data_IF_490459694313
#
_entry.id   IF_490459694313
#
_cell.length_a   1.000
_cell.length_b   1.000
_cell.length_c   1.000
_cell.angle_alpha   90.00
_cell.angle_beta   90.00
_cell.angle_gamma   90.00
#
_symmetry.space_group_name_H-M   'P 1'
#
loop_
_entity.id
_entity.type
_entity.pdbx_description
1 polymer ?
#
# COMPACT_ATOMS: atom_id res chain seq x y z
N UNK A 1 -18.20 26.83 -2.89
CA UNK A 1 -16.58 27.13 -2.06
C UNK A 1 -16.28 25.96 -0.86
N UNK A 2 -15.53 24.95 -1.41
CA UNK A 2 -15.57 23.80 -0.48
C UNK A 2 -14.42 24.44 0.40
N UNK A 3 -14.83 24.47 2.05
CA UNK A 3 -13.93 25.04 3.09
C UNK A 3 -12.34 23.67 2.61
N UNK A 4 -11.33 24.76 2.85
CA UNK A 4 -9.86 24.08 2.47
C UNK A 4 -9.75 23.76 4.18
N UNK A 5 -9.43 22.34 4.30
CA UNK A 5 -9.12 21.73 4.93
C UNK A 5 -8.33 22.21 6.10
N UNK A 6 -7.98 22.52 7.72
CA UNK A 6 -7.60 23.36 8.04
C UNK A 6 -6.35 22.08 8.17
N UNK A 7 -5.02 22.48 7.25
CA UNK A 7 -3.92 21.56 7.51
C UNK A 7 -3.03 22.66 8.52
N UNK A 8 -1.87 21.42 9.09
CA UNK A 8 -1.44 22.00 9.91
C UNK A 8 0.02 22.88 8.79
N UNK A 9 0.45 24.07 9.78
CA UNK A 9 1.06 24.42 8.89
C UNK A 9 2.74 23.55 8.79
N UNK A 10 2.84 23.22 8.10
CA UNK A 10 3.96 22.80 7.22
C UNK A 10 5.28 23.63 7.13
N UNK A 11 6.09 23.41 8.02
CA UNK A 11 7.27 24.31 8.11
C UNK A 11 8.43 23.22 8.01
N UNK A 12 9.53 24.00 6.78
CA UNK A 12 10.71 23.76 6.24
C UNK A 12 11.74 22.90 6.17
N UNK A 13 10.94 21.70 5.34
CA UNK A 13 11.31 20.55 4.47
C UNK A 13 11.88 21.22 3.08
N UNK A 14 13.02 21.97 2.20
CA UNK A 14 13.02 22.27 0.98
C UNK A 14 12.75 20.92 0.09
N UNK A 15 11.42 20.88 -0.40
CA UNK A 15 10.93 19.47 -1.20
C UNK A 15 11.58 19.62 -2.52
N UNK A 16 12.27 20.15 -3.29
CA UNK A 16 12.47 20.57 -4.65
C UNK A 16 13.13 19.15 -5.11
N UNK A 17 14.08 18.77 -4.87
CA UNK A 17 14.30 17.71 -5.47
C UNK A 17 14.19 16.31 -4.87
N UNK A 18 13.42 15.75 -4.15
CA UNK A 18 13.05 14.09 -3.80
C UNK A 18 12.72 13.63 -5.31
N UNK A 19 13.15 12.35 -5.47
CA UNK A 19 13.10 11.57 -7.17
C UNK A 19 11.89 10.69 -6.76
N UNK A 20 11.71 10.82 -7.99
CA UNK A 20 9.80 9.86 -8.07
C UNK A 20 10.61 8.24 -7.68
N UNK A 21 11.04 7.77 -7.71
CA UNK A 21 11.54 6.40 -6.71
C UNK A 21 11.94 6.71 -5.31
N UNK A 22 12.34 7.38 -4.85
CA UNK A 22 12.59 7.94 -3.18
C UNK A 22 11.81 7.50 -2.31
N UNK A 23 12.22 7.33 -1.42
CA UNK A 23 11.41 7.29 0.09
C UNK A 23 11.22 9.12 0.71
N UNK A 24 10.49 9.16 1.23
CA UNK A 24 10.09 9.97 2.31
C UNK A 24 11.75 11.11 2.79
N UNK A 25 12.95 10.49 2.71
CA UNK A 25 13.76 11.14 3.30
C UNK A 25 14.73 11.42 2.20
N UNK A 26 14.07 10.63 0.91
CA UNK A 26 14.78 10.76 -0.17
C UNK A 26 16.45 9.93 -0.65
N UNK A 27 16.70 9.20 0.37
CA UNK A 27 17.75 8.25 0.50
C UNK A 27 17.61 6.75 0.19
N UNK A 28 16.14 6.63 0.38
CA UNK A 28 16.42 4.72 0.10
C UNK A 28 15.59 4.60 -1.61
N UNK A 29 15.74 4.36 -2.59
CA UNK A 29 15.18 4.11 -3.66
C UNK A 29 14.23 2.79 -3.45
N UNK A 30 13.10 3.00 -3.73
CA UNK A 30 11.55 2.22 -3.10
C UNK A 30 11.12 1.96 -4.01
N UNK A 31 11.96 1.63 -5.32
CA UNK A 31 11.59 0.88 -6.48
C UNK A 31 12.71 -0.26 -6.63
N UNK A 32 14.05 -0.01 -5.53
CA UNK A 32 14.77 -1.35 -5.94
C UNK A 32 14.79 -2.12 -4.74
N UNK A 33 14.29 -3.28 -5.22
CA UNK A 33 14.61 -4.77 -3.95
C UNK A 33 15.73 -4.75 -3.01
N UNK A 34 17.01 -4.68 -3.73
CA UNK A 34 17.98 -4.28 -2.77
C UNK A 34 17.95 -3.38 -2.25
N UNK A 35 17.63 -2.34 -2.37
CA UNK A 35 17.84 -0.69 -1.48
C UNK A 35 16.94 -0.51 0.15
N UNK A 36 16.07 -1.65 -0.58
CA UNK A 36 14.84 -1.25 0.16
C UNK A 36 15.46 -2.50 1.40
N UNK A 37 15.43 -3.87 1.10
CA UNK A 37 16.32 -4.81 1.82
C UNK A 37 17.57 -4.23 2.87
N UNK A 38 18.47 -3.68 2.18
CA UNK A 38 19.24 -3.04 2.58
C UNK A 38 19.29 -2.08 4.12
N UNK A 39 18.39 -1.29 3.84
CA UNK A 39 17.29 -0.03 4.29
C UNK A 39 16.57 -0.83 5.81
N UNK A 40 15.85 -2.21 5.65
CA UNK A 40 15.30 -2.84 6.57
C UNK A 40 16.01 -3.54 7.27
N UNK A 41 17.39 -3.90 6.84
CA UNK A 41 18.50 -4.39 7.41
C UNK A 41 18.93 -3.62 8.17
N UNK A 42 19.44 -2.42 8.39
CA UNK A 42 19.97 -1.42 9.32
C UNK A 42 18.95 -1.38 10.16
N UNK A 43 17.90 -1.14 10.21
CA UNK A 43 16.48 -0.72 11.09
C UNK A 43 16.40 -2.18 11.74
N UNK A 44 16.50 -3.02 11.21
CA UNK A 44 16.11 -4.74 11.85
C UNK A 44 17.28 -4.66 13.02
N UNK A 45 18.78 -4.89 12.43
CA UNK A 45 19.93 -5.04 12.95
C UNK A 45 20.20 -3.74 14.07
N UNK A 46 19.93 -2.41 14.11
CA UNK A 46 19.94 -1.57 15.11
C UNK A 46 18.92 -2.29 16.30
N UNK A 47 17.46 -2.70 15.82
CA UNK A 47 16.93 -2.96 16.56
C UNK A 47 17.19 -4.10 17.98
N UNK A 48 17.96 -5.53 16.95
CA UNK A 48 18.14 -6.51 17.34
C UNK A 48 19.52 -6.78 17.05
N UNK A 49 20.08 -6.72 17.58
CA UNK A 49 21.40 -7.03 16.91
C UNK A 49 22.21 -8.08 16.87
N UNK A 50 21.48 -8.79 17.62
CA UNK A 50 22.10 -10.58 17.70
C UNK A 50 21.24 -11.78 16.88
N UNK A 51 19.80 -10.34 16.69
CA UNK A 51 19.15 -11.89 15.53
C UNK A 51 19.70 -12.15 14.25
N UNK A 52 19.32 -13.22 13.52
CA UNK A 52 19.42 -13.42 12.37
C UNK A 52 18.40 -12.53 11.58
N UNK A 53 19.23 -11.86 10.43
CA UNK A 53 18.40 -11.50 9.03
C UNK A 53 17.65 -12.41 7.95
N UNK A 54 18.43 -13.56 8.51
CA UNK A 54 18.38 -14.51 7.03
C UNK A 54 16.93 -14.80 6.67
N UNK A 55 15.84 -14.78 7.60
CA UNK A 55 14.53 -15.22 7.14
C UNK A 55 14.14 -14.07 6.41
N UNK A 56 14.40 -12.98 6.82
CA UNK A 56 14.04 -11.44 6.41
C UNK A 56 14.28 -11.41 5.28
N UNK A 57 16.02 -11.97 4.46
CA UNK A 57 16.76 -11.92 3.36
C UNK A 57 15.70 -12.97 2.05
N UNK A 58 15.52 -13.96 2.48
CA UNK A 58 15.16 -14.81 1.71
C UNK A 58 13.57 -14.16 0.99
N UNK A 59 12.73 -14.01 2.24
CA UNK A 59 11.59 -12.93 2.10
C UNK A 59 11.88 -12.07 1.04
N UNK A 60 12.38 -11.30 0.99
CA UNK A 60 13.00 -10.13 -0.22
C UNK A 60 13.21 -10.97 -1.62
N UNK A 61 13.91 -12.13 -1.17
CA UNK A 61 14.44 -12.78 -2.27
C UNK A 61 13.23 -13.55 -3.49
N UNK A 62 12.17 -14.22 -2.10
CA UNK A 62 10.80 -14.70 -2.81
C UNK A 62 10.04 -13.51 -3.20
N UNK A 63 10.03 -12.46 -2.43
CA UNK A 63 9.32 -11.06 -3.24
C UNK A 63 9.96 -11.15 -4.57
N UNK A 64 11.07 -10.84 -4.88
CA UNK A 64 11.48 -10.40 -6.31
C UNK A 64 10.96 -11.75 -6.99
N UNK A 65 10.93 -12.90 -7.08
CA UNK A 65 10.65 -13.81 -7.92
C UNK A 65 9.21 -13.84 -8.35
N UNK A 66 8.12 -13.32 -7.02
CA UNK A 66 7.11 -13.16 -7.15
C UNK A 66 6.83 -12.44 -8.15
N UNK A 67 6.84 -11.07 -7.45
CA UNK A 67 6.80 -9.76 -8.39
C UNK A 67 6.80 -10.15 -9.44
N UNK A 68 8.34 -10.55 -10.25
CA UNK A 68 8.77 -10.71 -11.51
C UNK A 68 8.14 -11.94 -12.54
N UNK A 69 6.83 -12.37 -11.86
CA UNK A 69 6.69 -13.36 -12.47
C UNK A 69 7.47 -15.17 -12.61
N UNK A 70 8.21 -15.14 -11.84
CA UNK A 70 9.72 -16.23 -11.95
C UNK A 70 9.45 -17.44 -10.35
N UNK A 71 8.59 -16.91 -9.38
CA UNK A 71 8.20 -17.91 -9.11
C UNK A 71 7.31 -19.12 -9.13
N UNK A 72 8.01 -20.50 -9.07
CA UNK A 72 6.47 -21.18 -9.82
C UNK A 72 5.04 -21.29 -9.37
N UNK A 73 4.17 -21.26 -10.67
CA UNK A 73 2.72 -21.35 -10.38
C UNK A 73 2.13 -19.56 -10.19
N UNK A 74 2.92 -18.79 -9.94
CA UNK A 74 2.59 -17.55 -10.14
C UNK A 74 2.98 -16.75 -11.47
N UNK A 75 2.22 -15.97 -11.77
CA UNK A 75 2.12 -14.98 -13.18
C UNK A 75 3.38 -13.87 -12.34
N UNK A 76 3.62 -12.88 -13.17
CA UNK A 76 4.40 -11.49 -12.74
C UNK A 76 3.50 -10.39 -12.50
N UNK A 77 3.68 -9.88 -11.81
CA UNK A 77 2.81 -8.57 -11.29
C UNK A 77 2.13 -7.47 -12.14
N UNK A 78 0.79 -7.69 -12.70
CA UNK A 78 0.20 -6.85 -13.91
C UNK A 78 -0.94 -5.68 -13.07
N UNK A 79 -0.73 -5.84 -12.07
CA UNK A 79 -1.36 -4.14 -11.49
C UNK A 79 -0.46 -2.85 -12.06
N UNK A 80 -0.86 -1.85 -12.05
CA UNK A 80 -0.02 -0.75 -12.14
C UNK A 80 0.42 0.16 -10.95
N UNK A 81 -0.94 -0.05 -10.24
CA UNK A 81 -0.84 0.80 -8.71
C UNK A 81 0.01 -0.01 -7.81
N UNK A 82 -0.89 -1.39 -7.67
CA UNK A 82 -0.42 -1.95 -6.50
C UNK A 82 1.28 -2.70 -7.21
N UNK A 83 1.96 -1.97 -7.30
CA UNK A 83 3.58 -2.50 -8.36
C UNK A 83 4.05 -2.95 -6.95
N UNK A 84 5.51 -2.90 -7.29
CA UNK A 84 6.75 -3.45 -6.77
C UNK A 84 7.21 -1.80 -5.45
N UNK A 85 7.38 -0.73 -6.60
CA UNK A 85 7.38 0.09 -5.56
C UNK A 85 6.53 0.58 -4.81
N UNK A 86 5.02 0.39 -4.96
CA UNK A 86 3.96 0.61 -3.62
C UNK A 86 4.28 -0.49 -2.39
N UNK A 87 4.73 -1.52 -2.83
CA UNK A 87 4.76 -2.59 -1.90
C UNK A 87 6.15 -2.42 -0.65
N UNK A 88 7.32 -1.96 -1.31
CA UNK A 88 8.56 -1.62 -1.05
C UNK A 88 8.46 -0.87 -0.41
N UNK A 89 8.19 0.66 -0.54
CA UNK A 89 7.70 1.86 0.03
C UNK A 89 7.28 1.77 1.26
N UNK A 90 5.87 1.08 1.20
CA UNK A 90 4.81 0.35 3.11
C UNK A 90 5.95 -0.48 3.18
N UNK A 91 6.55 -1.54 2.38
CA UNK A 91 7.87 -2.15 3.87
C UNK A 91 8.55 -1.36 4.31
N UNK A 92 8.92 -0.45 4.02
CA UNK A 92 10.29 0.77 4.99
C UNK A 92 9.33 1.11 5.93
N UNK A 93 8.29 2.06 5.38
CA UNK A 93 7.75 2.40 6.53
C UNK A 93 6.90 1.92 7.57
N UNK A 94 6.25 0.50 7.12
CA UNK A 94 6.04 -0.40 8.51
C UNK A 94 7.42 -0.65 9.01
N UNK A 95 8.49 -0.66 8.47
CA UNK A 95 10.06 -1.20 9.38
C UNK A 95 10.25 0.03 10.42
N UNK A 96 10.04 1.48 10.03
CA UNK A 96 10.03 2.74 10.39
C UNK A 96 9.48 2.55 11.80
N UNK A 97 7.94 2.26 11.15
CA UNK A 97 6.74 2.26 12.63
C UNK A 97 7.21 1.31 13.58
N UNK A 98 7.79 0.08 13.69
CA UNK A 98 7.90 -1.02 14.58
C UNK A 98 9.44 -0.66 15.24
N UNK A 99 10.31 0.46 14.32
CA UNK A 99 11.38 0.94 14.98
C UNK A 99 11.40 1.62 16.03
N UNK A 100 10.45 2.87 15.69
CA UNK A 100 9.96 3.84 16.67
C UNK A 100 9.29 3.43 17.71
N UNK A 101 8.39 2.26 17.24
CA UNK A 101 7.48 1.79 18.73
C UNK A 101 8.95 0.94 19.46
N UNK A 102 9.41 -0.10 19.15
CA UNK A 102 10.50 -0.76 19.99
C UNK A 102 11.54 0.21 20.91
N UNK A 103 12.01 1.78 20.48
CA UNK A 103 12.58 2.42 20.64
C UNK A 103 12.15 3.33 21.90
N UNK A 104 10.62 3.27 22.05
CA UNK A 104 9.83 3.83 23.00
C UNK A 104 8.78 3.39 24.08
N UNK A 105 8.70 1.96 23.52
CA UNK A 105 7.43 1.13 24.53
C UNK A 105 8.26 0.77 25.53
N UNK A 106 7.15 0.43 26.71
CA UNK A 106 8.00 -0.38 27.93
C UNK A 106 8.71 -1.98 27.86
N UNK A 107 9.50 -2.01 28.13
CA UNK A 107 10.21 -3.65 27.78
C UNK A 107 9.17 -4.76 27.29
N UNK A 108 7.75 -4.78 28.63
CA UNK A 108 7.16 -5.84 28.75
C UNK A 108 6.22 -5.81 27.06
N UNK A 109 6.07 -4.22 26.52
CA UNK A 109 5.48 -4.11 25.26
C UNK A 109 6.05 -4.57 24.13
N UNK A 110 7.39 -4.79 24.10
CA UNK A 110 8.28 -5.11 23.14
C UNK A 110 7.84 -6.04 22.29
N UNK A 111 7.53 -5.55 20.69
CA UNK A 111 7.37 -6.75 19.58
C UNK A 111 8.53 -8.39 19.62
N UNK A 112 9.95 -7.74 19.95
CA UNK A 112 11.08 -8.60 20.03
C UNK A 112 11.49 -9.07 18.53
N UNK A 113 12.28 -9.45 18.44
CA UNK A 113 12.64 -10.08 17.09
C UNK A 113 11.55 -10.46 15.79
N UNK A 114 11.38 -11.86 16.78
CA UNK A 114 10.76 -12.71 15.20
C UNK A 114 8.79 -12.23 15.15
N UNK A 115 8.10 -11.77 16.00
CA UNK A 115 6.98 -10.45 15.69
C UNK A 115 7.54 -9.82 14.61
N UNK A 116 8.45 -8.70 14.74
CA UNK A 116 9.05 -7.73 14.03
C UNK A 116 9.33 -7.99 12.80
N UNK A 117 10.08 -9.27 12.59
CA UNK A 117 10.22 -9.87 11.32
C UNK A 117 8.59 -10.43 10.97
N UNK A 118 8.25 -11.02 11.11
CA UNK A 118 6.54 -11.17 11.09
C UNK A 118 5.56 -9.89 10.19
N UNK A 119 5.88 -8.78 10.96
CA UNK A 119 5.03 -7.63 11.08
C UNK A 119 5.88 -7.34 9.09
N UNK A 120 7.29 -7.22 9.32
CA UNK A 120 7.92 -6.93 7.32
C UNK A 120 7.99 -7.66 6.91
N UNK A 121 7.33 -8.97 6.72
CA UNK A 121 6.97 -10.21 6.33
C UNK A 121 5.50 -9.81 5.63
N UNK A 122 4.69 -9.83 6.71
CA UNK A 122 3.80 -9.43 6.34
C UNK A 122 3.51 -8.12 5.19
N UNK A 123 4.17 -7.10 5.42
CA UNK A 123 3.95 -6.07 4.58
C UNK A 123 4.60 -6.40 3.56
N UNK A 124 5.35 -6.71 2.99
CA UNK A 124 6.51 -7.04 2.04
C UNK A 124 5.69 -7.89 1.22
N UNK A 125 4.31 -9.16 1.68
CA UNK A 125 3.31 -10.04 0.66
C UNK A 125 2.00 -9.24 0.61
N UNK A 126 1.76 -8.30 1.42
CA UNK A 126 0.30 -7.71 1.78
C UNK A 126 -0.54 -8.15 0.54
N UNK A 127 0.08 -7.28 -0.85
CA UNK A 127 -0.59 -7.13 -2.17
C UNK A 127 -0.24 -8.48 -2.76
N UNK A 128 0.54 -9.20 -2.33
CA UNK A 128 0.39 -10.55 -3.07
C UNK A 128 -0.52 -11.26 -3.53
N UNK A 129 -1.87 -11.11 -3.08
CA UNK A 129 -2.88 -11.53 -3.34
C UNK A 129 -3.36 -10.73 -5.02
N UNK A 130 -3.25 -9.71 -5.33
CA UNK A 130 -3.09 -9.09 -6.54
C UNK A 130 -2.36 -10.16 -7.49
N UNK A 131 -0.96 -10.98 -7.18
CA UNK A 131 -0.64 -11.73 -8.36
C UNK A 131 -1.43 -13.02 -8.15
N UNK A 132 -1.64 -13.35 -9.95
CA UNK A 132 -2.51 -14.05 -10.11
C UNK A 132 -1.83 -15.46 -10.50
N UNK A 133 -2.22 -16.56 -9.98
CA UNK A 133 -1.77 -17.71 -9.88
C UNK A 133 -1.38 -18.81 -11.88
N UNK A 134 -0.58 -19.24 -11.94
CA UNK A 134 -0.43 -19.73 -13.98
C UNK A 134 -1.73 -20.29 -14.30
N UNK A 135 -2.87 -20.97 -13.49
CA UNK A 135 -3.90 -21.76 -13.62
C UNK A 135 -5.26 -21.24 -13.54
N UNK A 136 -5.09 -19.79 -13.46
CA UNK A 136 -6.21 -18.64 -12.53
C UNK A 136 -6.55 -18.35 -14.16
N UNK A 137 -6.98 -18.47 -15.34
CA UNK A 137 -7.34 -18.50 -16.48
C UNK A 137 -8.26 -17.09 -16.85
N UNK A 138 -9.53 -17.37 -15.69
CA UNK A 138 -10.43 -16.41 -15.80
C UNK A 138 -10.24 -14.87 -15.52
N UNK A 139 -8.90 -14.56 -14.77
CA UNK A 139 -8.72 -13.33 -14.69
C UNK A 139 -7.38 -12.84 -15.56
N UNK A 140 -8.26 -11.67 -16.45
CA UNK A 140 -6.58 -11.21 -17.26
C UNK A 140 -5.76 -10.47 -16.53
N UNK A 141 -6.12 -9.75 -15.85
CA UNK A 141 -5.47 -8.77 -14.79
C UNK A 141 -5.49 -9.34 -13.00
N UNK A 142 -4.65 -8.44 -12.42
CA UNK A 142 -4.65 -8.59 -11.07
C UNK A 142 -5.31 -8.37 -10.69
N UNK A 143 -5.75 -6.96 -10.91
CA UNK A 143 -6.82 -5.53 -10.55
C UNK A 143 -8.25 -6.51 -10.47
N UNK A 144 -8.59 -7.52 -11.58
CA UNK A 144 -9.45 -7.92 -11.08
C UNK A 144 -10.34 -8.95 -10.20
N UNK A 145 -9.31 -8.75 -9.04
CA UNK A 145 -9.39 -9.60 -7.64
C UNK A 145 -9.68 -8.63 -6.74
N UNK A 146 -9.47 -7.53 -6.48
CA UNK A 146 -9.21 -6.19 -5.88
C UNK A 146 -10.43 -6.93 -4.45
N UNK A 147 -11.97 -7.42 -4.74
CA UNK A 147 -12.73 -6.99 -3.44
C UNK A 147 -12.44 -8.48 -2.77
N UNK A 148 -11.21 -9.15 -3.17
CA UNK A 148 -10.76 -10.46 -2.16
C UNK A 148 -9.01 -10.51 -2.31
N UNK A 149 -8.29 -9.40 -2.52
CA UNK A 149 -7.10 -9.67 -2.82
C UNK A 149 -6.21 -9.87 -1.81
N UNK A 150 -6.90 -9.24 -0.31
CA UNK A 150 -6.32 -9.65 0.86
C UNK A 150 -6.69 -11.41 1.54
N UNK A 151 -7.71 -11.48 1.42
CA UNK A 151 -7.77 -12.85 1.64
C UNK A 151 -6.36 -13.79 0.42
N UNK A 152 -7.08 -13.44 -0.17
CA UNK A 152 -5.46 -14.06 -1.37
C UNK A 152 -4.03 -13.83 -0.56
N UNK A 153 -3.79 -12.90 -0.19
CA UNK A 153 -2.46 -12.42 0.10
C UNK A 153 -2.71 -13.36 1.55
N UNK A 154 -3.16 -13.56 2.43
CA UNK A 154 -3.58 -14.42 3.63
C UNK A 154 -2.75 -15.91 3.09
N UNK A 155 -3.40 -16.38 2.31
CA UNK A 155 -3.58 -17.90 1.37
C UNK A 155 -1.84 -17.86 1.05
N UNK A 156 -1.34 -16.66 0.29
CA UNK A 156 0.07 -16.70 0.28
C UNK A 156 0.75 -16.83 1.31
N UNK A 157 0.61 -15.82 2.32
CA UNK A 157 1.52 -16.16 3.68
C UNK A 157 1.24 -17.31 4.61
N UNK A 158 0.23 -18.32 4.36
CA UNK A 158 0.43 -19.24 4.80
C UNK A 158 1.35 -20.37 3.84
N UNK A 159 1.77 -20.01 2.56
CA UNK A 159 2.54 -20.52 1.94
C UNK A 159 3.76 -20.52 1.96
N UNK A 160 4.01 -19.19 2.36
CA UNK A 160 5.72 -18.98 2.03
C UNK A 160 6.51 -18.59 3.93
N UNK A 161 5.88 -18.50 4.57
CA UNK A 161 5.86 -18.99 6.20
C UNK A 161 6.61 -20.15 6.41
N UNK A 162 5.76 -21.18 6.20
CA UNK A 162 6.96 -21.96 6.29
C UNK A 162 8.18 -21.93 5.77
N UNK A 163 8.17 -21.53 4.54
CA UNK A 163 9.51 -22.06 3.97
C UNK A 163 10.55 -20.85 4.46
N UNK A 164 10.28 -19.86 5.42
CA UNK A 164 10.85 -18.81 6.03
C UNK A 164 11.68 -19.33 7.12
N UNK A 165 11.11 -20.52 8.04
CA UNK A 165 11.01 -21.39 9.29
C UNK A 165 10.17 -20.27 10.29
N UNK A 166 8.65 -19.91 9.74
CA UNK A 166 7.72 -19.01 10.34
C UNK A 166 6.28 -19.75 10.54
N UNK A 167 6.32 -20.76 10.31
CA UNK A 167 5.34 -21.66 9.76
C UNK A 167 4.19 -20.99 10.94
N UNK A 168 4.92 -21.41 12.80
CA UNK A 168 3.68 -20.91 13.92
C UNK A 168 3.34 -19.95 13.92
N UNK A 169 3.63 -18.51 12.85
CA UNK A 169 2.95 -17.43 12.83
C UNK A 169 1.97 -17.18 11.58
N UNK A 170 1.64 -18.38 10.98
CA UNK A 170 1.03 -18.32 9.85
C UNK A 170 -0.68 -17.92 9.79
N UNK A 171 -1.40 -18.53 10.66
CA UNK A 171 -2.54 -18.05 11.29
C UNK A 171 -2.39 -16.99 11.63
N UNK A 172 -1.82 -15.66 12.55
CA UNK A 172 -1.58 -14.71 13.07
C UNK A 172 -1.44 -13.86 11.56
N UNK A 173 -0.51 -14.07 10.76
CA UNK A 173 -0.50 -13.51 9.88
C UNK A 173 -1.65 -13.19 8.93
N UNK A 174 -2.42 -14.57 8.61
CA UNK A 174 -3.73 -14.43 8.01
C UNK A 174 -4.74 -12.85 8.76
N UNK A 175 -4.62 -12.85 9.87
CA UNK A 175 -5.02 -12.07 10.46
C UNK A 175 -4.94 -10.45 10.16
N UNK A 176 -3.22 -10.65 10.52
CA UNK A 176 -2.82 -8.82 10.38
C UNK A 176 -2.91 -8.64 9.13
N UNK A 177 -2.50 -8.93 8.13
CA UNK A 177 -2.76 -9.19 6.95
C UNK A 177 -4.25 -8.20 6.46
N UNK A 178 -5.32 -8.32 7.21
CA UNK A 178 -6.56 -7.87 7.05
C UNK A 178 -6.16 -6.32 7.75
N UNK A 179 -5.62 -5.72 7.83
CA UNK A 179 -5.50 -4.41 8.46
C UNK A 179 -5.57 -3.56 7.19
N UNK A 180 -4.80 -4.11 6.14
CA UNK A 180 -4.65 -3.18 4.77
C UNK A 180 -5.84 -3.08 4.49
N UNK A 181 -6.87 -3.53 3.91
CA UNK A 181 -8.31 -4.14 3.24
C UNK A 181 -9.29 -3.12 4.03
N UNK A 182 -10.56 -3.91 3.08
CA UNK A 182 -11.75 -3.26 3.64
C UNK A 182 -12.42 -5.04 3.37
N UNK A 183 -11.93 -5.91 3.64
CA UNK A 183 -12.73 -7.25 3.22
C UNK A 183 -13.18 -7.55 4.57
N UNK A 184 -12.98 -7.18 5.84
CA UNK A 184 -13.42 -7.82 7.15
C UNK A 184 -13.43 -6.10 8.09
N UNK A 185 -14.32 -5.70 8.79
CA UNK A 185 -14.22 -4.69 9.73
C UNK A 185 -12.99 -4.96 10.35
N UNK A 186 -12.33 -3.93 10.95
CA UNK A 186 -10.89 -3.70 11.38
C UNK A 186 -11.61 -4.10 12.70
N UNK A 187 -12.53 -3.78 13.19
CA UNK A 187 -13.28 -4.40 14.91
C UNK A 187 -13.63 -5.71 14.66
N UNK A 188 -13.52 -6.47 13.52
CA UNK A 188 -13.99 -8.28 13.38
C UNK A 188 -12.73 -8.91 13.48
N UNK A 189 -11.97 -8.12 12.94
CA UNK A 189 -10.51 -9.27 12.89
C UNK A 189 -10.11 -9.46 14.51
N UNK A 190 -10.18 -10.54 15.25
CA UNK A 190 -10.34 -11.51 15.82
C UNK A 190 -8.45 -12.10 16.34
N UNK A 191 -7.52 -11.15 16.79
CA UNK A 191 -6.23 -11.91 17.18
C UNK A 191 -5.84 -11.94 19.08
N UNK A 192 -5.66 -12.74 19.64
CA UNK A 192 -5.44 -12.88 20.90
C UNK A 192 -4.37 -11.99 21.81
N UNK A 193 -3.32 -11.79 21.25
CA UNK A 193 -2.18 -10.97 21.69
C UNK A 193 -2.00 -9.05 21.51
N UNK A 194 -2.23 -8.52 22.49
CA UNK A 194 -2.44 -7.09 21.73
C UNK A 194 -0.75 -6.19 21.04
N UNK A 195 0.08 -7.52 21.08
CA UNK A 195 0.99 -7.20 20.37
C UNK A 195 0.97 -7.01 18.78
N UNK A 196 0.37 -7.85 18.43
CA UNK A 196 -0.19 -8.98 17.04
C UNK A 196 -0.99 -7.63 16.21
N UNK A 197 -1.92 -7.46 17.62
CA UNK A 197 -2.98 -6.27 16.68
C UNK A 197 -2.22 -5.07 16.79
N UNK A 198 -1.30 -4.48 17.31
CA UNK A 198 -0.27 -3.23 17.12
C UNK A 198 0.29 -3.78 15.79
N UNK A 199 0.88 -4.62 15.47
CA UNK A 199 1.27 -4.94 14.29
C UNK A 199 0.65 -4.80 12.94
N UNK A 200 -0.72 -5.22 13.16
CA UNK A 200 -1.66 -5.19 12.27
C UNK A 200 -2.09 -3.36 11.62
N UNK A 201 -1.94 -2.52 13.37
CA UNK A 201 -2.40 -1.36 13.28
C UNK A 201 -0.93 -0.78 12.72
N UNK A 202 0.49 -1.15 12.68
CA UNK A 202 1.20 -0.64 11.96
C UNK A 202 1.16 -0.67 10.75
N UNK A 203 0.78 -2.10 9.93
CA UNK A 203 0.56 -2.41 8.76
C UNK A 203 -0.41 -1.72 8.04
N UNK A 204 -1.25 -1.65 8.76
CA UNK A 204 -2.30 -0.43 7.71
C UNK A 204 -1.91 0.74 7.80
N UNK A 205 -1.93 0.98 8.93
CA UNK A 205 -0.69 2.62 9.11
C UNK A 205 -0.15 2.87 7.96
N UNK A 206 0.81 1.83 7.64
CA UNK A 206 1.89 2.28 7.00
C UNK A 206 1.57 1.97 5.52
N UNK A 207 0.62 1.07 4.86
CA UNK A 207 -0.25 1.31 3.96
C UNK A 207 -0.61 2.44 3.43
N UNK A 208 -1.56 3.07 4.25
CA UNK A 208 -2.36 4.58 3.52
C UNK A 208 -0.88 5.32 4.04
N UNK A 209 -0.09 6.11 5.06
CA UNK A 209 0.88 6.49 4.90
C UNK A 209 1.89 6.90 3.90
N UNK A 210 2.11 5.58 3.31
CA UNK A 210 3.18 5.84 2.27
C UNK A 210 2.78 5.65 0.90
N UNK A 211 1.29 5.04 0.60
CA UNK A 211 0.77 5.67 -0.49
C UNK A 211 0.52 7.03 -0.86
N UNK A 212 0.02 7.88 0.68
CA UNK A 212 -0.65 8.93 0.17
C UNK A 212 0.86 10.03 -0.08
N UNK A 213 1.93 9.73 0.69
CA UNK A 213 3.42 9.90 0.64
C UNK A 213 3.70 10.41 -0.53
N UNK A 214 3.83 9.04 -0.97
CA UNK A 214 4.10 9.00 -2.84
C UNK A 214 4.34 10.78 -4.01
N UNK A 215 5.44 10.69 -4.38
CA UNK A 215 5.99 11.66 -4.78
C UNK A 215 4.84 12.20 -5.63
N UNK A 216 4.46 10.97 -6.60
CA UNK A 216 3.65 11.29 -7.88
C UNK A 216 2.23 10.49 -7.19
N UNK A 217 1.79 10.53 -6.36
CA UNK A 217 0.50 9.40 -5.76
C UNK A 217 -0.59 10.15 -6.43
N UNK A 218 -0.94 11.66 -6.97
CA UNK A 218 -1.82 11.86 -7.51
C UNK A 218 -1.52 12.13 -9.18
N UNK A 219 -0.81 11.48 -9.86
CA UNK A 219 -0.40 11.38 -10.98
C UNK A 219 -1.06 9.36 -11.05
N UNK A 220 -0.23 8.79 -10.23
CA UNK A 220 -0.89 7.30 -9.99
C UNK A 220 -2.30 7.15 -9.89
N UNK A 221 -2.80 7.75 -8.92
CA UNK A 221 -4.43 7.81 -8.48
C UNK A 221 -4.82 7.98 -10.16
N UNK A 222 -4.56 9.32 -10.57
CA UNK A 222 -5.32 9.84 -12.07
C UNK A 222 -5.35 8.32 -13.19
N UNK A 223 -3.97 7.60 -13.14
CA UNK A 223 -3.58 7.16 -14.67
C UNK A 223 -3.56 5.76 -14.37
N UNK A 224 -3.55 5.25 -13.09
CA UNK A 224 -2.82 3.83 -12.50
C UNK A 224 -4.45 3.32 -11.68
N UNK A 225 -4.43 3.75 -10.68
CA UNK A 225 -5.55 3.60 -9.16
C UNK A 225 -6.81 3.38 -10.21
N UNK A 226 -7.26 4.50 -11.19
CA UNK A 226 -8.36 4.52 -11.49
C UNK A 226 -8.93 3.41 -12.25
N UNK A 227 -7.94 3.24 -13.09
CA UNK A 227 -7.41 1.96 -14.26
C UNK A 227 -7.85 0.40 -13.41
N UNK A 228 -7.03 0.47 -12.27
CA UNK A 228 -7.49 -0.55 -11.44
C UNK A 228 -8.47 -1.15 -10.77
N UNK A 229 -9.66 0.49 -10.28
CA UNK A 229 -10.79 0.24 -9.84
C UNK A 229 -11.88 -0.48 -11.21
N UNK A 230 -11.54 0.49 -12.50
CA UNK A 230 -12.64 -0.09 -13.20
C UNK A 230 -12.26 -1.72 -13.47
N UNK A 231 -10.64 -1.89 -13.41
CA UNK A 231 -10.78 -3.86 -13.78
C UNK A 231 -11.75 -4.65 -12.92
N UNK A 232 -11.45 -3.85 -11.40
CA UNK A 232 -12.33 -4.71 -10.19
C UNK A 232 -13.72 -4.63 -10.41
N UNK A 233 -14.05 -3.68 -10.98
CA UNK A 233 -15.17 -3.43 -11.32
C UNK A 233 -16.30 -2.22 -10.36
N UNK A 234 -15.35 -2.00 -9.27
CA UNK A 234 -15.92 -1.53 -7.85
C UNK A 234 -16.34 0.27 -8.65
N UNK A 235 -16.04 0.75 -9.74
CA UNK A 235 -16.00 2.05 -10.25
C UNK A 235 -17.92 2.15 -10.49
N UNK A 236 -18.54 1.30 -11.53
CA UNK A 236 -19.40 1.39 -12.00
C UNK A 236 -20.88 0.27 -11.51
N UNK A 237 -20.85 0.34 -9.45
CA UNK A 237 -22.17 -0.42 -9.20
C UNK A 237 -22.74 0.88 -8.82
N UNK A 238 -24.13 0.37 -9.14
CA UNK A 238 -25.07 1.56 -8.28
C UNK A 238 -25.58 0.76 -7.09
N UNK A 239 -25.27 -0.56 -6.45
CA UNK A 239 -25.85 -1.56 -5.49
C UNK A 239 -24.48 -2.31 -4.77
N UNK A 240 -23.62 -1.95 -4.67
CA UNK A 240 -22.24 -2.07 -4.38
C UNK A 240 -22.59 -2.07 -2.82
N UNK A 241 -23.14 -2.92 -1.59
CA UNK A 241 -23.21 -2.96 -0.24
C UNK A 241 -21.92 -2.65 0.46
N UNK A 242 -21.13 -3.12 -0.38
CA UNK A 242 -19.68 -3.12 0.17
C UNK A 242 -18.41 -1.53 0.26
N UNK A 243 -18.74 -1.21 -0.88
CA UNK A 243 -17.98 0.66 -0.98
C UNK A 243 -19.34 1.38 -0.78
N UNK A 244 -19.39 2.28 -0.09
CA UNK A 244 -20.08 3.11 0.14
C UNK A 244 -19.77 4.36 -0.72
N UNK A 245 -20.75 4.29 -2.05
CA UNK A 245 -20.92 5.87 -2.43
C UNK A 245 -19.95 6.32 -3.65
N UNK A 246 -18.78 5.45 -3.08
CA UNK A 246 -17.73 5.76 -4.42
C UNK A 246 -17.72 5.60 -6.10
N UNK A 247 -18.59 5.85 -6.56
CA UNK A 247 -18.63 5.53 -7.64
C UNK A 247 -17.65 6.80 -8.43
N UNK A 248 -17.07 6.41 -9.60
CA UNK A 248 -15.75 7.09 -9.78
C UNK A 248 -15.85 6.97 -11.30
N UNK A 249 -16.34 8.48 -12.01
CA UNK A 249 -16.50 8.16 -13.16
C UNK A 249 -15.22 8.24 -14.40
N UNK A 250 -14.27 8.94 -13.36
CA UNK A 250 -12.71 8.61 -14.08
C UNK A 250 -11.56 9.64 -13.12
N UNK A 251 -10.40 8.87 -13.54
CA UNK A 251 -9.09 8.97 -12.45
C UNK A 251 -9.45 11.05 -12.32
N UNK A 252 -9.96 11.77 -12.77
CA UNK A 252 -10.31 13.18 -12.47
C UNK A 252 -11.22 13.22 -11.23
N UNK A 253 -11.97 12.64 -11.60
CA UNK A 253 -13.45 12.24 -10.29
C UNK A 253 -12.52 11.87 -9.03
N UNK A 254 -12.05 10.82 -9.32
CA UNK A 254 -10.76 10.39 -8.35
C UNK A 254 -10.01 11.51 -7.49
N UNK A 255 -9.54 11.53 -8.06
CA UNK A 255 -8.74 12.97 -7.55
C UNK A 255 -9.60 13.85 -6.97
N UNK A 256 -11.10 14.16 -7.56
CA UNK A 256 -11.40 15.61 -7.01
C UNK A 256 -12.29 14.68 -5.13
N UNK A 257 -12.38 13.69 -5.33
CA UNK A 257 -12.97 13.25 -4.37
C UNK A 257 -11.82 12.95 -3.17
N UNK A 258 -10.56 12.90 -3.73
CA UNK A 258 -9.38 12.47 -2.85
C UNK A 258 -9.05 12.78 -1.12
N UNK A 259 -9.66 14.45 -1.49
CA UNK A 259 -9.43 15.22 0.03
C UNK A 259 -10.07 14.49 0.90
N UNK A 260 -11.36 14.57 0.51
CA UNK A 260 -12.96 13.89 1.52
C UNK A 260 -12.53 12.31 1.81
N UNK A 261 -11.30 11.58 1.17
CA UNK A 261 -11.35 10.07 1.12
C UNK A 261 -10.60 10.32 2.40
N UNK A 262 -9.43 11.55 2.25
CA UNK A 262 -8.18 11.48 3.34
C UNK A 262 -8.96 12.00 4.41
N UNK A 263 -9.47 12.83 4.63
CA UNK A 263 -10.09 13.32 5.74
C UNK A 263 -10.99 12.12 6.23
N UNK A 264 -12.51 11.76 6.04
CA UNK A 264 -13.28 11.12 6.15
C UNK A 264 -13.14 9.37 6.42
N UNK A 265 -11.95 9.17 5.97
CA UNK A 265 -11.69 7.52 6.02
C UNK A 265 -10.46 7.41 5.91
N UNK A 266 -9.36 8.06 5.51
CA UNK A 266 -8.00 7.69 5.93
C UNK A 266 -7.58 7.58 7.33
N UNK A 267 -7.50 9.20 7.54
CA UNK A 267 -7.78 9.96 9.24
C UNK A 267 -8.54 9.70 9.89
N UNK A 268 -9.38 8.78 9.63
CA UNK A 268 -10.68 8.21 10.40
C UNK A 268 -10.06 6.98 11.06
N UNK A 269 -9.85 5.99 10.37
CA UNK A 269 -8.72 4.79 10.38
C UNK A 269 -7.75 5.01 11.17
N UNK A 270 -6.88 5.99 10.63
CA UNK A 270 -5.72 6.37 11.48
C UNK A 270 -5.94 6.48 13.04
N UNK A 271 -6.70 7.67 12.81
CA UNK A 271 -7.01 7.94 14.33
C UNK A 271 -7.81 7.37 15.46
N UNK A 272 -8.69 6.59 15.01
CA UNK A 272 -9.73 5.87 15.99
C UNK A 272 -9.66 4.20 15.24
N UNK A 273 -9.02 3.58 14.82
CA UNK A 273 -8.54 2.07 14.36
C UNK A 273 -7.31 1.80 14.54
N UNK A 274 -6.10 2.54 14.68
CA UNK A 274 -4.76 2.22 14.72
C UNK A 274 -4.28 3.07 15.26
N UNK A 275 -4.91 2.99 16.35
CA UNK A 275 -4.16 3.62 17.92
C UNK A 275 -3.10 5.24 17.73
N UNK A 276 -3.47 5.64 16.55
CA UNK A 276 -2.65 6.79 15.91
C UNK A 276 -1.19 6.01 15.88
N UNK A 277 -1.03 4.79 15.18
CA UNK A 277 0.26 4.41 15.63
C UNK A 277 1.14 5.32 14.49
N UNK A 278 1.20 6.02 13.79
CA UNK A 278 2.11 7.08 12.93
C UNK A 278 2.66 7.62 13.67
N UNK A 279 2.17 7.99 15.04
CA UNK A 279 2.99 8.73 16.01
C UNK A 279 4.82 8.42 16.20
N UNK A 280 4.61 6.86 15.40
CA UNK A 280 5.79 6.47 16.21
C UNK A 280 7.11 6.14 15.36
N UNK A 281 6.80 7.01 13.93
CA UNK A 281 7.58 7.54 12.97
C UNK A 281 8.29 9.10 13.83
N UNK A 282 7.73 9.71 14.69
CA UNK A 282 8.44 11.01 15.29
C UNK A 282 9.69 10.77 15.48
N UNK A 283 9.96 9.75 16.59
CA UNK A 283 11.26 9.58 17.60
C UNK A 283 12.73 9.42 16.73
N UNK A 284 11.66 8.74 15.60
CA UNK A 284 13.16 8.63 14.37
C UNK A 284 13.54 9.87 13.64
N UNK A 285 13.05 11.18 14.13
CA UNK A 285 13.32 12.01 13.07
C UNK A 285 12.78 13.41 13.85
N UNK A 286 13.35 14.02 14.82
CA UNK A 286 13.66 14.76 15.84
C UNK A 286 11.83 15.32 15.86
N UNK A 287 11.24 14.76 16.19
CA UNK A 287 9.35 14.80 16.49
C UNK A 287 8.84 15.01 15.14
N UNK A 288 9.49 15.40 14.22
CA UNK A 288 8.72 15.19 12.60
C UNK A 288 8.17 14.01 12.15
N UNK A 289 6.96 14.04 11.42
CA UNK A 289 6.51 12.94 10.64
C UNK A 289 6.35 13.62 8.87
N UNK A 290 7.89 12.94 8.26
CA UNK A 290 8.29 13.29 7.05
C UNK A 290 6.83 13.07 6.20
N UNK A 291 6.53 11.35 6.33
CA UNK A 291 5.14 10.99 5.60
C UNK A 291 3.59 12.10 5.64
N UNK A 292 3.68 12.45 7.00
CA UNK A 292 2.52 13.44 6.86
C UNK A 292 2.57 14.47 6.01
N UNK A 293 4.01 15.31 6.50
CA UNK A 293 4.60 16.44 5.38
C UNK A 293 4.37 16.34 4.15
N UNK A 294 4.44 15.07 3.72
CA UNK A 294 4.56 15.11 2.15
C UNK A 294 2.95 14.27 1.57
N UNK A 295 2.10 13.92 2.22
CA UNK A 295 0.73 13.88 2.32
C UNK A 295 -0.35 15.29 2.06
N UNK A 296 0.34 16.52 3.03
CA UNK A 296 -0.08 16.98 3.01
C UNK A 296 0.25 18.24 2.39
N UNK A 297 1.26 18.35 1.33
CA UNK A 297 1.88 18.75 0.40
C UNK A 297 0.87 18.08 -0.95
N UNK A 298 0.52 16.97 -0.96
CA UNK A 298 -0.01 16.39 -2.16
C UNK A 298 -1.35 16.78 -1.76
N UNK A 299 -1.91 16.87 -0.88
CA UNK A 299 -3.12 17.48 -0.81
C UNK A 299 -3.50 18.93 -0.79
N UNK A 300 -2.39 19.69 -0.68
CA UNK A 300 -2.51 21.14 -0.82
C UNK A 300 -2.73 21.12 -1.92
N UNK A 301 -2.19 21.03 -3.00
CA UNK A 301 -1.26 20.65 -3.98
C UNK A 301 -2.39 20.12 -4.95
N UNK A 302 -2.84 19.16 -4.65
CA UNK A 302 -4.28 18.81 -5.28
C UNK A 302 -5.81 19.78 -5.28
N UNK A 303 -6.05 20.28 -4.13
CA UNK A 303 -6.75 21.44 -3.91
C UNK A 303 -7.04 22.50 -4.72
N UNK A 304 -5.33 23.27 -4.80
CA UNK A 304 -5.19 24.09 -5.83
C UNK A 304 -5.75 23.89 -7.39
N UNK A 305 -4.86 22.73 -7.65
CA UNK A 305 -5.92 22.19 -9.03
C UNK A 305 -6.96 21.78 -9.22
N UNK A 306 -7.92 21.67 -8.40
CA UNK A 306 -9.23 21.43 -8.15
C UNK A 306 -10.09 23.07 -8.13
N UNK A 307 -9.59 23.62 -7.44
CA UNK A 307 -9.75 25.18 -7.39
C UNK A 307 -9.40 26.07 -9.16
N UNK A 308 -8.39 25.26 -9.13
CA UNK A 308 -7.91 26.05 -10.63
C UNK A 308 -8.76 25.63 -12.04
N UNK A 309 -9.01 24.42 -11.75
CA UNK A 309 -9.35 23.56 -12.70
C UNK A 309 -8.32 22.93 -14.04
N UNK A 310 -6.93 23.61 -13.54
CA UNK A 310 -5.87 23.18 -14.52
C UNK A 310 -5.02 21.88 -13.94
N UNK A 311 -5.93 20.85 -14.96
CA UNK A 311 -5.16 19.50 -14.78
C UNK A 311 -3.72 19.01 -14.84
N UNK A 312 -3.67 19.94 -16.40
CA UNK A 312 -2.17 19.95 -16.80
C UNK A 312 -1.10 20.50 -16.19
N UNK A 313 -1.17 21.02 -14.59
CA UNK A 313 0.03 20.50 -13.58
C UNK A 313 0.49 19.25 -13.19
N UNK A 314 -0.67 18.55 -13.18
CA UNK A 314 0.30 17.23 -12.85
C UNK A 314 1.17 16.40 -14.07
N UNK A 315 2.27 16.87 -14.09
CA UNK A 315 3.10 16.80 -14.83
C UNK A 315 4.00 15.11 -15.06
N UNK A 316 4.01 14.78 -14.09
CA UNK A 316 4.91 13.39 -13.77
C UNK A 316 4.36 12.31 -14.67
N UNK A 317 5.24 11.50 -14.90
CA UNK A 317 5.18 10.84 -15.23
C UNK A 317 6.40 9.11 -14.73
N UNK A 318 5.28 9.06 -13.72
CA UNK A 318 6.65 8.03 -13.02
C UNK A 318 6.55 6.63 -13.95
N UNK A 319 7.79 5.60 -13.89
CA UNK A 319 7.65 4.56 -14.70
C UNK A 319 7.01 3.03 -13.22
N UNK A 320 6.40 2.25 -14.36
CA UNK A 320 5.57 1.35 -13.62
C UNK A 320 6.57 0.17 -13.29
N UNK A 321 6.34 -0.50 -11.97
CA UNK A 321 7.24 -1.64 -11.71
C UNK A 321 6.94 -3.06 -11.87
N UNK A 322 6.21 -3.36 -13.22
CA UNK A 322 5.69 -4.68 -13.50
C UNK A 322 6.29 -5.69 -13.86
N UNK A 323 5.85 -6.37 -14.51
CA UNK A 323 5.87 -7.81 -14.85
C UNK A 323 5.93 -7.63 -16.55
N UNK A 324 5.17 -6.82 -17.07
CA UNK A 324 4.77 -6.22 -18.33
C UNK A 324 5.33 -5.79 -18.85
N UNK A 325 6.04 -5.27 -20.60
CA UNK A 325 6.46 -5.03 -21.41
C UNK A 325 6.01 -3.21 -21.67
N UNK A 326 4.88 -3.25 -21.69
CA UNK A 326 4.22 -1.83 -21.81
C UNK A 326 2.97 -1.77 -21.07
N UNK A 327 3.15 -1.62 -19.67
CA UNK A 327 1.78 -1.67 -18.69
C UNK A 327 0.75 -0.88 -18.72
N UNK A 328 1.05 0.42 -19.04
CA UNK A 328 0.75 1.19 -19.09
C UNK A 328 -0.60 1.21 -20.46
N UNK A 329 -0.32 1.16 -21.54
CA UNK A 329 -1.30 0.16 -22.83
C UNK A 329 -1.40 -1.19 -22.27
N UNK A 330 -0.83 -1.91 -21.93
CA UNK A 330 -2.02 -3.51 -21.80
C UNK A 330 -3.05 -2.73 -20.88
N UNK A 331 -2.80 -2.29 -19.96
CA UNK A 331 -3.93 -1.88 -18.72
C UNK A 331 -4.84 -0.98 -19.20
N UNK A 332 -4.82 -0.14 -20.15
CA UNK A 332 -5.52 0.66 -20.85
C UNK A 332 -6.54 0.25 -21.76
N UNK A 333 -6.03 -1.21 -22.73
CA UNK A 333 -6.53 -1.66 -23.74
C UNK A 333 -7.99 -2.35 -22.86
N UNK A 334 -7.15 -3.25 -21.70
CA UNK A 334 -8.67 -3.82 -20.51
C UNK A 334 -9.50 -3.16 -20.16
N UNK A 335 -9.09 -2.00 -19.75
CA UNK A 335 -10.07 -0.97 -19.35
C UNK A 335 -11.26 -0.45 -20.36
N UNK A 336 -10.40 -0.60 -21.43
CA UNK A 336 -11.43 -0.08 -22.80
C UNK A 336 -12.30 -1.07 -23.21
N UNK A 337 -11.94 -2.18 -23.11
CA UNK A 337 -12.64 -3.23 -23.61
C UNK A 337 -13.72 -3.62 -22.46
N UNK A 338 -13.63 -3.36 -21.03
CA UNK A 338 -14.36 -3.28 -19.83
C UNK A 338 -15.67 -2.43 -19.91
N UNK A 339 -15.39 -1.16 -20.41
CA UNK A 339 -16.31 0.05 -20.27
C UNK A 339 -17.04 -0.29 -21.51
N UNK A 340 -16.08 -0.88 -23.00
CA UNK A 340 -17.49 -1.17 -23.71
C UNK A 340 -18.24 -1.95 -23.75
N UNK A 341 -17.78 -3.17 -22.93
CA UNK A 341 -18.74 -4.53 -22.52
C UNK A 341 -20.16 -3.80 -21.71
N UNK A 342 -19.71 -3.03 -20.78
CA UNK A 342 -20.70 -2.49 -20.06
C UNK A 342 -21.85 -1.33 -20.87
N UNK A 343 -21.35 -0.57 -21.88
CA UNK A 343 -22.11 -0.23 -22.66
C UNK A 343 -22.82 -0.22 -24.10
N UNK A 344 -22.82 -1.69 -24.15
CA UNK A 344 -23.73 -2.67 -24.97
C UNK A 344 -25.14 -2.86 -24.08
N UNK A 345 -26.77 -2.09 -24.85
CA UNK A 345 -27.36 -2.54 -24.15
C UNK A 345 -28.00 -3.70 -24.25
N UNK A 346 -28.14 -4.44 -23.32
CA UNK A 346 -29.18 -5.64 -23.21
C UNK A 346 -30.26 -5.59 -24.54
N UNK A 347 -29.93 -6.01 -25.52
CA UNK A 347 -30.91 -6.34 -26.94
C UNK A 347 -31.27 -7.58 -26.82
N UNK A 348 -31.40 -8.68 -25.64
CA UNK A 348 -31.66 -9.54 -25.59
C UNK A 348 -33.01 -9.77 -24.57
N UNK A 349 -34.54 -9.46 -24.87
CA UNK A 349 -35.51 -10.04 -24.67
C UNK A 349 -36.33 -9.30 -23.49
#
# INVERSE_FOLDING_TARGET
MVNSPDFLPGSRSQPADRRDDYDVTNTVNVASVPAVRDAVQALFEMMFPTASFDPLWLAFHDFNLLFDGRLPGYRGCDTVYHDKQHTLDMTLAMTRLMAGYESTCAEKDRLGPERTMLGIITALFHDSGYIRRTDELRWQNGAEVTSWHVSRGAEFLRTILPRLGLEHWSEVATRIVHFTGYEIDIDDIELDDPNDIMVGHFLGTADLMAQMADRCYLEKCRDRLYSEFVLAGVTIKKDSIYINDMNYSSGIDLLKKTPDFFQNMAMKRLNTKFNRAYQYIEVLYDGRNPYFEFIEKNLHYLCRIIDSGDWHELRRSPPCYTALDNPIQSVSALVSQRLSDQHVPDNSK
#
